data_IF_305377513393
#
_entry.id   IF_305377513393
#
_cell.length_a   1.000
_cell.length_b   1.000
_cell.length_c   1.000
_cell.angle_alpha   90.00
_cell.angle_beta   90.00
_cell.angle_gamma   90.00
#
_symmetry.space_group_name_H-M   'P 1'
#
loop_
_entity.id
_entity.type
_entity.pdbx_description
1 polymer ?
#
# COMPACT_ATOMS: atom_id res chain seq x y z
N UNK A 1 -6.61 -18.76 13.67
CA UNK A 1 -6.56 -17.19 14.46
C UNK A 1 -6.06 -16.40 13.09
N UNK A 2 -6.93 -15.46 12.68
CA UNK A 2 -6.19 -14.19 11.84
C UNK A 2 -5.89 -12.90 12.63
N UNK A 3 -4.69 -12.80 12.30
CA UNK A 3 -4.01 -11.74 12.88
C UNK A 3 -5.13 -10.63 12.19
N UNK A 4 -5.01 -10.09 12.09
CA UNK A 4 -5.52 -8.46 11.41
C UNK A 4 -5.01 -7.86 11.31
N UNK A 5 -4.01 -7.32 10.72
CA UNK A 5 -3.26 -6.56 9.98
C UNK A 5 -4.28 -5.47 9.63
N UNK A 6 -3.82 -4.14 10.26
CA UNK A 6 -5.02 -2.85 9.43
C UNK A 6 -5.02 -2.84 8.53
N UNK A 7 -4.18 -3.11 7.12
CA UNK A 7 -3.44 -3.22 5.72
C UNK A 7 -4.62 -4.17 4.96
N UNK A 8 -5.32 -5.17 5.44
CA UNK A 8 -6.24 -6.09 4.92
C UNK A 8 -7.59 -5.65 4.68
N UNK A 9 -7.69 -5.90 3.57
CA UNK A 9 -9.35 -5.53 2.93
C UNK A 9 -9.97 -6.89 3.25
N UNK A 10 -11.46 -6.44 3.52
CA UNK A 10 -11.93 -7.76 4.00
C UNK A 10 -12.39 -8.34 2.98
N UNK A 11 -13.00 -9.54 2.85
CA UNK A 11 -13.29 -10.38 1.86
C UNK A 11 -13.85 -9.75 0.99
N UNK A 12 -15.08 -9.23 1.13
CA UNK A 12 -16.10 -8.72 0.46
C UNK A 12 -15.30 -7.77 -0.51
N UNK A 13 -14.69 -6.73 0.03
CA UNK A 13 -13.79 -5.51 -0.81
C UNK A 13 -12.70 -6.21 -1.82
N UNK A 14 -11.99 -7.36 -0.82
CA UNK A 14 -10.88 -8.47 -2.24
C UNK A 14 -11.83 -8.88 -3.07
N UNK A 15 -13.07 -9.49 -3.09
CA UNK A 15 -13.97 -10.07 -3.92
C UNK A 15 -14.11 -8.72 -4.90
N UNK A 16 -15.21 -7.57 -4.65
CA UNK A 16 -14.85 -6.58 -5.49
C UNK A 16 -14.37 -6.20 -6.26
N UNK A 17 -12.91 -5.31 -5.36
CA UNK A 17 -11.40 -5.64 -6.66
C UNK A 17 -11.17 -6.68 -7.62
N UNK A 18 -11.56 -7.25 -7.24
CA UNK A 18 -10.82 -9.15 -8.02
C UNK A 18 -12.19 -9.24 -9.55
N UNK A 19 -13.55 -8.77 -9.39
CA UNK A 19 -14.79 -9.18 -10.06
C UNK A 19 -14.30 -7.64 -11.23
N UNK A 20 -13.97 -6.64 -10.84
CA UNK A 20 -13.53 -5.54 -11.26
C UNK A 20 -12.52 -5.60 -12.54
N UNK A 21 -11.59 -6.73 -12.30
CA UNK A 21 -10.69 -7.45 -12.92
C UNK A 21 -9.54 -5.96 -12.41
N UNK A 22 -9.49 -6.24 -11.17
CA UNK A 22 -7.87 -5.40 -10.21
C UNK A 22 -7.53 -3.73 -11.33
N UNK A 23 -8.48 -2.67 -10.67
CA UNK A 23 -7.89 -1.71 -11.00
C UNK A 23 -7.13 -1.10 -10.47
N UNK A 24 -6.33 -0.75 -11.41
CA UNK A 24 -4.77 -0.13 -10.78
C UNK A 24 -4.57 1.15 -11.39
N UNK A 25 -3.98 2.16 -10.75
CA UNK A 25 -3.46 3.49 -10.92
C UNK A 25 -1.70 3.75 -10.55
N UNK A 26 -0.86 3.95 -11.11
CA UNK A 26 0.67 3.85 -10.39
C UNK A 26 0.94 5.64 -10.86
N UNK A 27 1.71 6.04 -9.54
CA UNK A 27 1.89 7.33 -9.54
C UNK A 27 3.32 7.57 -8.80
N UNK A 28 3.92 8.62 -9.19
CA UNK A 28 5.46 8.76 -8.76
C UNK A 28 4.83 10.24 -7.76
N UNK A 29 4.62 9.95 -6.20
CA UNK A 29 5.01 10.93 -5.41
C UNK A 29 6.05 11.71 -5.71
N UNK A 30 5.92 13.60 -5.08
CA UNK A 30 7.51 14.10 -5.03
C UNK A 30 7.79 13.84 -3.82
N UNK A 31 9.08 14.32 -4.02
CA UNK A 31 9.93 13.80 -2.25
C UNK A 31 9.26 14.28 -1.07
N UNK A 32 9.31 15.67 -1.00
CA UNK A 32 8.26 16.28 -0.36
C UNK A 32 6.76 15.15 0.64
N UNK A 33 6.22 14.40 -0.17
CA UNK A 33 5.23 14.29 0.43
C UNK A 33 5.54 12.92 0.80
N UNK A 34 6.19 11.90 0.70
CA UNK A 34 6.85 10.82 1.19
C UNK A 34 6.83 10.16 2.73
N UNK A 35 7.19 11.54 3.29
CA UNK A 35 7.47 11.56 5.06
C UNK A 35 5.80 11.30 5.26
N UNK A 36 4.57 11.98 4.74
CA UNK A 36 3.57 12.07 4.75
C UNK A 36 2.53 10.47 4.62
N UNK A 37 3.24 10.38 3.49
CA UNK A 37 2.57 8.71 3.19
C UNK A 37 3.09 7.31 3.41
N UNK A 38 4.48 7.62 4.10
CA UNK A 38 4.91 6.61 5.19
C UNK A 38 4.53 6.34 6.50
N UNK A 39 4.03 7.61 6.51
CA UNK A 39 3.50 7.91 8.21
C UNK A 39 1.72 7.39 8.49
N UNK A 40 1.01 7.36 7.22
CA UNK A 40 -0.52 7.40 6.96
C UNK A 40 -0.90 6.67 7.40
N UNK A 41 -0.11 5.06 8.04
CA UNK A 41 -0.55 3.79 8.33
C UNK A 41 -1.17 3.05 7.27
N UNK A 42 -0.74 3.44 5.88
CA UNK A 42 -1.28 2.60 4.34
C UNK A 42 0.03 2.00 4.65
N UNK A 43 0.21 0.08 3.97
CA UNK A 43 0.81 -0.08 3.42
C UNK A 43 2.03 0.16 2.99
N UNK A 44 3.30 -0.23 3.31
CA UNK A 44 4.18 0.30 3.05
C UNK A 44 5.17 -0.61 2.29
N UNK A 45 5.50 -0.64 1.30
CA UNK A 45 6.76 -1.43 1.06
C UNK A 45 7.46 -0.96 0.76
N UNK A 46 8.88 -1.83 1.61
CA UNK A 46 10.44 -1.13 1.73
C UNK A 46 10.65 -2.69 1.21
N UNK A 47 12.17 -2.03 0.19
CA UNK A 47 12.81 -2.41 -0.67
C UNK A 47 14.11 -3.62 0.25
N UNK A 48 13.83 -4.85 0.34
CA UNK A 48 14.35 -5.93 1.15
C UNK A 48 15.98 -5.91 0.96
N UNK A 49 16.80 -4.96 0.46
CA UNK A 49 17.63 -4.75 -0.61
C UNK A 49 18.85 -6.00 -1.57
N UNK A 50 17.47 -6.02 -2.15
CA UNK A 50 17.83 -7.11 -3.64
C UNK A 50 17.80 -6.10 -4.77
N UNK A 51 17.29 -4.63 -5.16
CA UNK A 51 17.60 -3.95 -6.11
C UNK A 51 19.03 -2.69 -5.73
N UNK A 52 18.88 -1.99 -6.36
CA UNK A 52 20.05 -1.13 -6.79
C UNK A 52 19.53 0.21 -5.48
N UNK A 53 18.40 0.01 -5.00
CA UNK A 53 18.16 1.11 -4.02
C UNK A 53 18.76 0.83 -2.67
N UNK A 54 19.29 1.79 -1.86
CA UNK A 54 19.41 1.79 -0.83
C UNK A 54 18.73 1.28 0.17
N UNK A 55 19.22 -0.07 1.00
CA UNK A 55 18.45 -1.32 1.64
C UNK A 55 17.77 0.31 2.80
N UNK A 56 16.21 -0.31 2.98
CA UNK A 56 15.24 0.60 4.18
C UNK A 56 14.71 1.41 3.61
N UNK A 57 14.53 1.88 1.84
CA UNK A 57 14.09 2.55 1.57
C UNK A 57 12.21 2.62 1.62
N UNK A 58 11.32 2.62 1.44
CA UNK A 58 10.09 2.88 1.47
C UNK A 58 10.27 3.48 -0.21
N UNK A 59 9.84 2.39 -1.14
CA UNK A 59 9.83 2.29 -2.72
C UNK A 59 8.18 2.30 -3.03
N UNK A 60 7.19 1.74 -2.42
CA UNK A 60 5.67 1.92 -2.86
C UNK A 60 4.87 2.49 -1.70
N UNK A 61 3.88 3.43 -1.38
CA UNK A 61 2.73 3.25 -0.33
C UNK A 61 1.73 2.80 -1.05
N UNK A 62 0.25 1.75 -0.57
CA UNK A 62 -0.55 1.30 -1.45
C UNK A 62 -1.41 1.98 -0.88
N UNK A 63 -2.37 2.57 -1.33
CA UNK A 63 -3.46 3.35 -1.29
C UNK A 63 -4.88 2.88 -1.88
N UNK A 64 -6.12 2.27 -0.85
CA UNK A 64 -7.46 2.09 -1.74
C UNK A 64 -8.37 2.57 -0.23
N UNK A 65 -9.78 3.20 -1.43
CA UNK A 65 -10.38 3.91 -0.84
C UNK A 65 -11.13 3.18 0.41
N UNK A 66 -10.95 1.46 1.06
CA UNK A 66 -11.51 0.93 1.95
C UNK A 66 -9.82 0.68 2.73
N UNK A 67 -9.45 1.26 2.45
CA UNK A 67 -8.16 1.52 4.10
C UNK A 67 -7.81 2.87 4.38
N UNK A 68 -8.43 3.89 3.53
CA UNK A 68 -8.72 4.89 4.24
C UNK A 68 -10.15 5.56 4.60
N UNK A 69 -11.16 4.19 4.97
CA UNK A 69 -12.69 4.60 5.58
C UNK A 69 -12.33 3.91 6.98
N UNK A 70 -11.02 3.57 7.71
CA UNK A 70 -10.75 2.74 8.64
C UNK A 70 -10.38 3.64 10.19
#
# INVERSE_FOLDING_TARGET
MRSSRGWELEDAQRAAWREAGFPLAVRVAPAERWGALTRSGLPVVRDAGFTEIAPGSCTVVADHPALRRR
#
